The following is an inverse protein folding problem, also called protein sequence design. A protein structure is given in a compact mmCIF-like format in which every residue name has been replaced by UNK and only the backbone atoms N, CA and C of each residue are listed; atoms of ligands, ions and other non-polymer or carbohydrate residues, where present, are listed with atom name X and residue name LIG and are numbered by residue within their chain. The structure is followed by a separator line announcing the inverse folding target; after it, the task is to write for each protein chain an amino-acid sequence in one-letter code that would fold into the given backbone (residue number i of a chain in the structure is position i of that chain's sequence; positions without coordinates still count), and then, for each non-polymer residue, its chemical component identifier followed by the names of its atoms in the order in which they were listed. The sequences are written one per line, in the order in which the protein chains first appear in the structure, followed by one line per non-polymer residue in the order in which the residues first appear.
data_IF_687606009623
#
_entry.id   IF_687606009623
#
_cell.length_a   1.000
_cell.length_b   1.000
_cell.length_c   1.000
_cell.angle_alpha   90.00
_cell.angle_beta   90.00
_cell.angle_gamma   90.00
#
_symmetry.space_group_name_H-M   'P 1'
#
loop_
_entity.id
_entity.type
_entity.pdbx_description
1 polymer ?
#
# COMPACT_ATOMS: atom_id res chain seq x y z
N UNK A 1 -0.80 0.36 15.05
CA UNK A 1 0.97 0.81 14.18
C UNK A 1 1.47 -0.83 13.99
N UNK A 2 1.68 -1.15 12.86
CA UNK A 2 2.22 -2.56 12.50
C UNK A 2 3.37 -1.75 11.91
N UNK A 3 4.49 -2.52 11.47
CA UNK A 3 5.96 -3.01 11.16
C UNK A 3 5.99 -4.14 10.27
N UNK A 4 6.62 -3.37 8.81
CA UNK A 4 7.22 -3.93 7.86
C UNK A 4 8.55 -3.91 7.96
N UNK A 5 9.29 -4.85 7.75
CA UNK A 5 10.75 -5.63 7.98
C UNK A 5 11.17 -5.97 6.72
N UNK A 6 12.61 -5.40 5.65
CA UNK A 6 12.84 -5.49 4.53
C UNK A 6 14.49 -5.82 4.22
N UNK A 7 14.63 -7.28 4.36
CA UNK A 7 16.34 -7.30 4.31
C UNK A 7 17.02 -7.15 5.64
N UNK A 8 15.82 -7.39 6.48
CA UNK A 8 16.45 -6.99 7.91
C UNK A 8 16.90 -5.99 8.37
N UNK A 9 16.85 -5.49 8.26
CA UNK A 9 17.79 -3.89 8.21
C UNK A 9 16.69 -2.48 7.94
N UNK A 10 15.77 -2.59 6.84
CA UNK A 10 14.67 -1.82 6.77
C UNK A 10 13.76 -2.05 7.42
N UNK A 11 13.09 -1.13 8.46
CA UNK A 11 11.87 -1.29 9.39
C UNK A 11 10.79 0.18 9.07
N UNK A 12 9.89 -0.06 8.58
CA UNK A 12 9.07 0.89 8.22
C UNK A 12 7.62 1.04 9.31
N UNK A 13 7.31 1.64 10.08
CA UNK A 13 5.54 1.80 10.86
C UNK A 13 4.40 2.32 9.80
N UNK A 14 3.54 1.47 9.80
CA UNK A 14 2.24 1.83 9.51
C UNK A 14 1.20 1.76 10.01
N UNK A 15 0.12 2.01 9.68
CA UNK A 15 -1.17 2.05 10.63
C UNK A 15 -1.70 0.06 10.19
N UNK A 16 -2.12 -0.42 11.14
CA UNK A 16 -2.28 -2.17 10.76
C UNK A 16 -3.36 -2.37 9.28
N UNK A 17 -4.18 -1.21 9.27
CA UNK A 17 -5.29 -1.06 8.40
C UNK A 17 -4.41 -0.91 7.04
N UNK A 18 -3.63 -0.43 6.94
CA UNK A 18 -2.71 -0.21 5.87
C UNK A 18 -1.71 -1.06 5.37
N UNK A 19 -1.13 -1.79 6.68
CA UNK A 19 -0.26 -2.80 6.40
C UNK A 19 -0.56 -3.88 5.79
N UNK A 20 -1.85 -4.08 6.74
CA UNK A 20 -2.97 -5.37 5.80
C UNK A 20 -3.24 -5.46 4.37
N UNK A 21 -3.64 -4.11 4.02
CA UNK A 21 -4.08 -3.77 2.61
C UNK A 21 -2.58 -4.04 1.48
N UNK A 22 -1.34 -3.14 1.61
CA UNK A 22 0.18 -3.48 1.25
C UNK A 22 0.34 -5.01 1.26
N UNK A 23 0.56 -5.59 2.68
CA UNK A 23 1.01 -7.32 2.04
C UNK A 23 0.20 -7.90 1.15
N UNK A 24 -0.98 -7.91 1.12
CA UNK A 24 -1.80 -8.46 0.52
C UNK A 24 -1.14 -8.39 -1.24
N UNK A 25 -1.20 -6.89 -1.78
CA UNK A 25 -0.56 -6.52 -2.95
C UNK A 25 0.70 -7.04 -3.00
N UNK A 26 1.55 -6.64 -1.86
CA UNK A 26 2.83 -6.86 -2.04
C UNK A 26 3.21 -8.76 -2.40
N UNK A 27 2.41 -9.49 -1.56
CA UNK A 27 2.28 -10.93 -1.57
C UNK A 27 1.56 -11.85 -3.01
N UNK A 28 0.59 -10.97 -3.61
CA UNK A 28 0.50 -11.36 -4.64
C UNK A 28 1.27 -10.75 -5.99
N UNK A 29 2.07 -9.94 -5.96
CA UNK A 29 2.70 -9.48 -7.09
C UNK A 29 3.89 -10.75 -6.48
N UNK A 30 5.00 -10.92 -5.38
CA UNK A 30 6.02 -11.32 -5.45
C UNK A 30 5.79 -13.20 -5.73
N UNK A 31 4.43 -13.11 -4.96
CA UNK A 31 3.65 -15.14 -5.52
C UNK A 31 3.95 -15.08 -7.50
N UNK A 32 3.88 -13.99 -8.20
CA UNK A 32 3.72 -14.28 -9.71
C UNK A 32 5.66 -14.02 -9.84
N UNK A 33 6.23 -14.02 -8.76
CA UNK A 33 7.81 -13.52 -9.18
C UNK A 33 7.95 -11.88 -9.78
N UNK A 34 7.03 -11.17 -9.39
CA UNK A 34 7.14 -9.53 -9.94
C UNK A 34 7.53 -8.58 -8.79
N UNK A 35 8.95 -8.25 -9.25
CA UNK A 35 9.27 -7.31 -8.69
C UNK A 35 9.11 -5.92 -8.81
N UNK A 36 8.82 -5.49 -8.19
CA UNK A 36 8.65 -3.85 -8.25
C UNK A 36 8.92 -2.75 -7.72
N UNK A 37 8.68 -1.40 -7.27
CA UNK A 37 8.60 -0.45 -6.20
C UNK A 37 7.91 -0.09 -5.42
N UNK A 38 7.98 -0.06 -4.38
CA UNK A 38 7.41 0.39 -2.97
C UNK A 38 7.78 1.77 -2.49
N UNK A 39 6.69 1.94 -2.52
CA UNK A 39 7.11 4.28 -1.96
C UNK A 39 6.10 4.15 -1.20
N UNK A 40 6.52 5.02 0.26
CA UNK A 40 5.45 5.92 1.16
C UNK A 40 6.42 6.99 1.33
N UNK A 41 5.75 7.93 2.36
CA UNK A 41 6.04 9.24 2.63
C UNK A 41 5.64 8.98 4.10
N UNK A 42 6.76 9.29 4.66
CA UNK A 42 6.57 9.17 6.07
C UNK A 42 5.91 10.45 6.95
N UNK A 43 5.15 10.49 8.26
CA UNK A 43 4.40 11.79 8.71
C UNK A 43 5.42 12.82 8.76
N UNK A 44 4.57 13.65 8.25
CA UNK A 44 4.83 14.98 8.18
C UNK A 44 5.51 16.11 9.19
N UNK A 45 5.50 15.28 10.07
CA UNK A 45 6.07 15.30 11.42
C UNK A 45 7.63 14.92 11.72
N UNK A 46 7.81 13.95 11.09
CA UNK A 46 8.73 12.39 11.34
C UNK A 46 10.08 13.47 10.08
N UNK A 47 9.69 14.64 8.64
CA UNK A 47 10.78 14.90 7.76
C UNK A 47 9.81 14.44 6.90
N UNK A 48 9.90 15.54 5.47
CA UNK A 48 8.81 14.97 4.33
C UNK A 48 9.37 14.64 3.62
N UNK A 49 10.13 13.01 3.94
CA UNK A 49 10.73 12.31 3.16
C UNK A 49 9.98 11.04 2.68
N UNK A 50 10.19 11.18 1.39
CA UNK A 50 10.11 10.00 0.40
C UNK A 50 11.34 8.79 0.57
N UNK A 51 10.22 7.49 0.78
CA UNK A 51 10.96 6.50 1.37
C UNK A 51 10.46 5.44 -0.09
N UNK A 52 11.42 4.92 -0.68
CA UNK A 52 11.30 3.79 -1.91
C UNK A 52 12.42 2.69 -1.92
N UNK A 53 11.66 1.51 -2.13
CA UNK A 53 12.16 0.30 -2.32
C UNK A 53 12.13 -0.58 -2.97
N UNK A 54 12.52 -1.61 -3.61
CA UNK A 54 12.69 -2.39 -4.50
C UNK A 54 12.84 -3.13 -3.63
N UNK A 55 11.68 -4.08 -4.28
CA UNK A 55 10.88 -5.33 -3.53
C UNK A 55 11.15 -6.60 -4.96
N UNK A 56 11.65 -7.73 -4.37
CA UNK A 56 12.13 -9.00 -5.05
C UNK A 56 11.50 -10.04 -4.46
N UNK A 57 11.39 -11.20 -4.96
CA UNK A 57 10.63 -12.37 -4.42
C UNK A 57 12.06 -13.11 -3.70
N UNK A 58 12.87 -13.34 -3.81
CA UNK A 58 14.71 -13.76 -3.07
C UNK A 58 14.89 -12.52 -2.04
N UNK A 59 14.16 -12.12 -1.62
CA UNK A 59 14.54 -11.21 -0.50
C UNK A 59 13.32 -11.18 0.68
N UNK A 60 13.67 -11.35 2.10
CA UNK A 60 12.89 -11.74 3.03
C UNK A 60 12.04 -10.31 2.91
N UNK A 61 10.48 -10.79 3.39
CA UNK A 61 9.76 -9.39 4.26
C UNK A 61 9.07 -10.30 4.99
N UNK A 62 8.73 -9.25 6.54
CA UNK A 62 7.95 -9.69 7.78
C UNK A 62 7.34 -8.77 7.82
N UNK A 63 6.32 -8.86 8.39
CA UNK A 63 4.68 -8.22 8.80
C UNK A 63 4.06 -8.34 10.02
N UNK A 64 4.84 -7.14 10.89
CA UNK A 64 3.99 -7.23 12.48
C UNK A 64 3.15 -6.64 12.60
N UNK A 65 2.01 -7.01 13.13
CA UNK A 65 0.75 -6.68 13.47
C UNK A 65 0.82 -6.36 15.02
N UNK A 66 0.24 -4.96 15.99
CA UNK A 66 0.13 -4.77 17.25
C UNK A 66 -1.22 -4.70 17.85
N UNK A 67 -1.96 -4.78 16.68
CA UNK A 67 -3.52 -4.81 17.16
C UNK A 67 -3.89 -6.36 17.45
N UNK A 68 -5.27 -6.07 18.63
CA UNK A 68 -5.26 -7.29 18.98
C UNK A 68 -6.54 -8.16 17.99
N UNK A 69 -6.89 -7.71 17.33
CA UNK A 69 -7.69 -8.19 16.07
C UNK A 69 -7.06 -7.75 14.46
N UNK A 70 -7.24 -9.16 13.66
CA UNK A 70 -7.15 -8.84 12.26
C UNK A 70 -7.40 -7.91 11.88
N UNK A 71 -7.26 -6.61 11.15
CA UNK A 71 -7.83 -5.65 10.52
C UNK A 71 -8.58 -6.25 9.16
N UNK A 72 -10.36 -5.51 9.42
CA UNK A 72 -11.08 -6.24 7.78
C UNK A 72 -10.13 -5.69 6.77
N UNK A 73 -10.48 -5.92 5.64
CA UNK A 73 -9.81 -5.82 4.30
C UNK A 73 -10.88 -5.14 3.64
N UNK A 74 -10.49 -3.80 2.56
CA UNK A 74 -11.17 -3.73 1.76
C UNK A 74 -10.95 -4.01 0.63
N UNK A 75 -11.81 -4.74 -0.23
CA UNK A 75 -11.55 -5.16 -1.64
C UNK A 75 -11.43 -4.46 -2.67
N UNK A 76 -11.94 -2.82 -2.10
CA UNK A 76 -11.44 -1.27 -3.66
C UNK A 76 -10.55 -0.83 -3.55
N UNK A 77 -10.16 -1.22 -2.35
CA UNK A 77 -8.77 -0.25 -2.14
C UNK A 77 -7.35 -1.12 -2.54
N UNK A 78 -7.64 -2.48 -2.31
CA UNK A 78 -6.93 -3.59 -2.47
C UNK A 78 -6.81 -3.37 -4.16
N UNK A 79 -7.84 -3.44 -5.05
CA UNK A 79 -7.66 -3.43 -6.27
C UNK A 79 -6.77 -2.18 -6.81
N UNK A 80 -7.56 -0.90 -5.97
CA UNK A 80 -6.59 0.41 -6.15
C UNK A 80 -5.27 0.39 -6.12
N UNK A 81 -4.74 -0.48 -4.53
CA UNK A 81 -3.94 -0.06 -4.77
C UNK A 81 -3.12 -1.48 -5.95
N UNK A 82 -3.42 -2.32 -5.83
CA UNK A 82 -2.78 -3.37 -7.28
C UNK A 82 -2.36 -2.31 -8.23
N UNK A 83 -3.53 -1.66 -8.93
CA UNK A 83 -3.70 -0.56 -9.95
C UNK A 83 -2.47 0.46 -9.82
N UNK A 84 -2.06 0.57 -8.52
CA UNK A 84 -0.79 1.66 -8.71
C UNK A 84 0.50 0.73 -8.76
N UNK A 85 -0.02 -0.47 -8.10
CA UNK A 85 1.69 -1.42 -7.99
C UNK A 85 2.10 -2.08 -9.08
N UNK A 86 1.18 -2.12 -10.30
CA UNK A 86 1.23 -2.47 -12.11
C UNK A 86 1.49 -0.84 -12.64
N UNK A 87 1.45 0.23 -12.07
CA UNK A 87 2.39 1.24 -13.00
C UNK A 87 3.97 1.43 -13.01
N UNK A 88 4.35 2.40 -13.71
CA UNK A 88 5.73 2.46 -13.99
C UNK A 88 6.49 3.07 -12.61
N UNK A 89 5.34 4.02 -11.72
CA UNK A 89 6.01 4.40 -10.21
C UNK A 89 5.66 3.39 -9.33
N UNK A 90 5.39 2.39 -9.53
CA UNK A 90 5.35 1.16 -8.28
C UNK A 90 4.29 0.98 -7.39
N UNK A 91 4.69 0.40 -6.47
CA UNK A 91 3.62 0.64 -5.51
C UNK A 91 3.16 1.66 -4.71
N UNK A 92 2.10 2.60 -4.82
CA UNK A 92 1.84 3.46 -4.08
C UNK A 92 0.42 3.46 -2.96
N UNK A 93 1.26 4.02 -1.45
CA UNK A 93 -0.03 4.19 -0.74
C UNK A 93 -0.72 5.53 -0.71
N UNK A 94 -2.15 4.93 -1.58
CA UNK A 94 -3.06 5.94 -1.60
C UNK A 94 -4.36 6.09 -0.61
N UNK A 95 -4.99 6.74 0.02
CA UNK A 95 -6.08 6.58 0.57
C UNK A 95 -6.85 6.12 0.33
N UNK A 96 -7.98 5.68 1.09
CA UNK A 96 -8.85 4.56 1.61
C UNK A 96 -9.85 5.02 0.71
N UNK A 97 -9.92 4.80 -0.58
CA UNK A 97 -11.87 5.40 -0.92
C UNK A 97 -12.79 4.66 -0.56
N UNK A 98 -13.29 5.73 0.28
CA UNK A 98 -14.69 4.68 0.54
C UNK A 98 -15.69 5.22 -0.40
N UNK A 99 -16.34 4.04 -1.53
CA UNK A 99 -16.93 4.11 -2.13
C UNK A 99 -18.42 4.45 -2.20
N UNK A 100 -18.60 5.57 -2.18
CA UNK A 100 -20.08 6.16 -2.65
C UNK A 100 -20.40 7.71 -3.03
N UNK A 101 -18.83 8.46 -2.98
CA UNK A 101 -19.13 9.86 -3.08
C UNK A 101 -18.22 10.47 -4.64
N UNK A 102 -17.52 9.55 -5.27
CA UNK A 102 -17.14 9.46 -6.67
C UNK A 102 -18.07 9.43 -7.97
N UNK A 103 -19.30 9.02 -7.83
CA UNK A 103 -19.43 9.21 -9.00
C UNK A 103 -21.11 9.66 -9.51
N UNK A 104 -20.75 11.26 -8.98
CA UNK A 104 -21.70 12.32 -8.79
C UNK A 104 -20.93 13.42 -9.74
N UNK A 105 -19.90 13.82 -10.26
CA UNK A 105 -19.53 14.40 -11.36
C UNK A 105 -20.15 14.68 -12.62
N UNK A 106 -21.59 15.05 -12.25
CA UNK A 106 -22.48 15.74 -12.92
C UNK A 106 -22.19 15.79 -14.41
N UNK A 107 -22.64 15.60 -15.50
CA UNK A 107 -23.52 15.73 -16.72
C UNK A 107 -23.77 17.01 -16.51
N UNK A 108 -23.33 17.97 -16.81
CA UNK A 108 -24.31 19.00 -17.53
C UNK A 108 -23.73 19.58 -18.67
N UNK A 109 -24.43 18.73 -19.59
CA UNK A 109 -25.27 19.23 -20.88
C UNK A 109 -25.68 20.48 -20.66
N UNK A 110 -25.07 21.42 -21.28
CA UNK A 110 -25.54 22.82 -21.82
C UNK A 110 -25.33 23.10 -23.15
N UNK A 111 -26.67 23.06 -23.71
CA UNK A 111 -27.30 23.65 -25.27
C UNK A 111 -26.54 24.79 -25.86
#
# INVERSE_FOLDING_TARGET
MGKLTYDSSLTADFDDRVLAHIQVVIGAKLRRGESFYFTWRDDPQAGDGRNTIWLHPGIPIAYKYFGSRSPTLNREWIEALMATANSSSGLQIIPETSSLAAQSGTLKDEP
#
